data_IF_518882185503
#
_entry.id   IF_518882185503
#
_cell.length_a   1.000
_cell.length_b   1.000
_cell.length_c   1.000
_cell.angle_alpha   90.00
_cell.angle_beta   90.00
_cell.angle_gamma   90.00
#
_symmetry.space_group_name_H-M   'P 1'
#
loop_
_entity.id
_entity.type
_entity.pdbx_description
1 polymer ?
#
# COMPACT_ATOMS: atom_id res chain seq x y z
N UNK A 1 26.05 -1.44 -17.83
CA UNK A 1 25.25 -0.40 -17.54
C UNK A 1 26.46 0.28 -16.60
N UNK A 2 26.81 1.66 -17.40
CA UNK A 2 28.19 2.21 -16.43
C UNK A 2 27.61 2.58 -14.96
N UNK A 3 28.55 3.63 -13.65
CA UNK A 3 28.17 3.66 -12.26
C UNK A 3 27.08 4.41 -12.26
N UNK A 4 27.28 5.46 -12.94
CA UNK A 4 26.48 6.83 -13.25
C UNK A 4 25.29 6.40 -14.10
N UNK A 5 24.86 5.70 -14.77
CA UNK A 5 23.02 4.86 -14.90
C UNK A 5 22.72 4.70 -14.07
N UNK A 6 23.32 3.58 -12.93
CA UNK A 6 22.82 2.95 -12.20
C UNK A 6 22.61 4.36 -10.72
N UNK A 7 23.41 5.21 -10.52
CA UNK A 7 23.05 5.91 -9.39
C UNK A 7 21.89 7.40 -10.40
N UNK A 8 21.96 7.54 -11.58
CA UNK A 8 20.84 8.25 -12.37
C UNK A 8 19.33 7.69 -11.75
N UNK A 9 19.34 6.42 -12.29
CA UNK A 9 17.65 5.36 -11.86
C UNK A 9 17.70 5.30 -10.72
N UNK A 10 18.88 5.36 -9.85
CA UNK A 10 17.96 5.41 -7.98
C UNK A 10 17.75 6.94 -7.59
N UNK A 11 17.92 7.75 -8.22
CA UNK A 11 17.79 9.37 -8.22
C UNK A 11 16.21 9.87 -8.80
N UNK A 12 15.70 8.39 -9.48
CA UNK A 12 14.38 9.38 -10.39
C UNK A 12 15.05 10.37 -11.55
N UNK A 13 16.25 10.10 -12.24
CA UNK A 13 16.60 11.13 -13.35
C UNK A 13 16.63 10.21 -14.13
N UNK A 14 17.09 10.68 -15.28
CA UNK A 14 17.16 9.95 -16.61
C UNK A 14 18.17 9.72 -16.77
N UNK A 15 18.83 7.94 -17.08
CA UNK A 15 19.73 7.44 -17.31
C UNK A 15 21.22 8.17 -17.72
N UNK A 16 22.48 8.38 -17.47
CA UNK A 16 23.45 9.45 -17.95
C UNK A 16 24.09 9.39 -19.54
N UNK A 17 23.28 7.65 -20.17
CA UNK A 17 23.24 7.93 -21.80
C UNK A 17 22.14 8.05 -22.52
N UNK A 18 21.43 8.88 -21.64
CA UNK A 18 20.14 9.93 -22.82
C UNK A 18 21.28 11.05 -23.52
N UNK A 19 22.26 10.59 -24.00
CA UNK A 19 22.74 11.42 -25.22
C UNK A 19 21.68 12.07 -26.23
N UNK A 20 21.07 13.11 -25.97
CA UNK A 20 20.79 14.30 -27.49
C UNK A 20 19.71 14.69 -27.89
N UNK A 21 18.43 14.03 -27.73
CA UNK A 21 17.08 14.59 -28.34
C UNK A 21 16.13 15.09 -26.94
N UNK A 22 15.83 16.34 -26.97
CA UNK A 22 14.81 17.37 -26.01
C UNK A 22 13.93 16.25 -26.14
N UNK A 23 13.48 15.86 -27.43
CA UNK A 23 12.02 14.44 -27.65
C UNK A 23 11.92 13.35 -26.44
N UNK A 24 13.82 12.68 -26.59
CA UNK A 24 13.27 11.75 -25.43
C UNK A 24 13.15 12.11 -24.06
N UNK A 25 13.73 12.86 -23.33
CA UNK A 25 13.36 13.40 -22.22
C UNK A 25 12.27 14.14 -22.02
N UNK A 26 11.12 14.75 -22.99
CA UNK A 26 10.28 15.13 -23.01
C UNK A 26 9.79 13.65 -22.61
N UNK A 27 9.56 12.48 -23.85
CA UNK A 27 8.51 11.48 -23.85
C UNK A 27 8.57 10.78 -22.41
N UNK A 28 10.16 10.21 -21.85
CA UNK A 28 10.15 9.61 -20.67
C UNK A 28 9.59 10.68 -19.36
N UNK A 29 9.61 12.00 -19.22
CA UNK A 29 9.02 12.68 -18.36
C UNK A 29 7.12 12.63 -18.59
N UNK A 30 7.14 12.72 -19.19
CA UNK A 30 5.45 12.72 -19.79
C UNK A 30 5.14 11.08 -19.62
N UNK A 31 5.63 9.98 -19.84
CA UNK A 31 5.21 8.82 -19.40
C UNK A 31 5.01 8.45 -18.06
N UNK A 32 6.44 9.22 -17.38
CA UNK A 32 6.46 9.09 -15.94
C UNK A 32 5.01 9.48 -15.10
N UNK A 33 5.29 10.88 -15.79
CA UNK A 33 4.33 11.74 -14.80
C UNK A 33 2.57 11.39 -15.04
N UNK A 34 2.33 10.61 -16.24
CA UNK A 34 1.18 10.23 -16.77
C UNK A 34 0.96 8.71 -15.92
N UNK A 35 2.14 7.71 -15.90
CA UNK A 35 2.42 6.59 -14.45
C UNK A 35 1.72 6.86 -13.64
N UNK A 36 2.34 8.15 -12.90
CA UNK A 36 2.48 8.59 -11.24
C UNK A 36 1.16 9.32 -11.04
N UNK A 37 0.37 10.01 -12.36
CA UNK A 37 -0.96 10.41 -12.20
C UNK A 37 -2.50 9.43 -11.97
N UNK A 38 -1.51 8.26 -12.88
CA UNK A 38 -2.14 6.91 -12.91
C UNK A 38 -2.46 6.29 -11.14
N UNK A 39 -1.34 6.53 -10.61
CA UNK A 39 -1.39 5.99 -9.69
C UNK A 39 -2.02 6.43 -8.22
N UNK A 40 -2.16 7.57 -8.24
CA UNK A 40 -2.63 9.03 -7.64
C UNK A 40 -4.11 8.53 -7.92
N UNK A 41 -4.80 8.54 -9.05
CA UNK A 41 -5.82 8.72 -8.90
C UNK A 41 -6.82 6.73 -8.84
N UNK A 42 -6.28 6.01 -8.70
CA UNK A 42 -6.30 4.86 -8.02
C UNK A 42 -6.36 4.64 -6.70
N UNK A 43 -5.30 5.30 -6.36
CA UNK A 43 -5.13 5.65 -4.85
C UNK A 43 -6.09 6.49 -4.11
N UNK A 44 -6.62 7.85 -4.83
CA UNK A 44 -7.69 8.73 -4.49
C UNK A 44 -9.17 7.82 -4.91
N UNK A 45 -9.38 7.01 -5.71
CA UNK A 45 -10.67 6.10 -5.99
C UNK A 45 -10.35 5.10 -4.98
N UNK A 46 -9.75 4.52 -4.55
CA UNK A 46 -9.86 3.43 -3.67
C UNK A 46 -10.18 4.17 -2.45
N UNK A 47 -9.43 5.22 -1.98
CA UNK A 47 -9.96 5.99 -0.69
C UNK A 47 -11.26 6.78 -0.74
N UNK A 48 -11.92 6.97 -2.12
CA UNK A 48 -13.20 7.56 -1.82
C UNK A 48 -13.93 6.30 -1.93
N UNK A 49 -13.92 5.48 -2.28
CA UNK A 49 -14.42 3.85 -2.18
C UNK A 49 -14.76 3.80 -0.61
N UNK A 50 -13.26 3.65 -0.16
CA UNK A 50 -13.14 3.19 1.69
C UNK A 50 -13.93 4.32 2.84
N UNK A 51 -14.20 5.48 1.72
CA UNK A 51 -14.80 6.53 3.06
C UNK A 51 -15.77 6.62 2.30
N UNK A 52 -16.54 6.36 1.38
CA UNK A 52 -18.16 6.43 0.74
C UNK A 52 -19.13 5.53 1.20
N UNK A 53 -18.18 4.18 1.68
CA UNK A 53 -19.36 3.39 1.84
C UNK A 53 -18.69 2.94 3.44
N UNK A 54 -18.80 3.56 4.57
CA UNK A 54 -18.43 3.46 5.87
C UNK A 54 -20.37 3.67 6.24
N UNK A 55 -21.03 2.30 5.58
CA UNK A 55 -22.27 2.25 6.66
C UNK A 55 -21.77 0.90 7.73
N UNK A 56 -22.65 1.17 8.20
CA UNK A 56 -22.37 -0.07 10.41
C UNK A 56 -23.51 -0.50 10.22
N UNK A 57 -24.38 -1.43 9.99
CA UNK A 57 -25.06 -2.19 10.03
C UNK A 57 -24.86 -3.20 11.26
N UNK A 58 -25.97 -2.86 12.01
CA UNK A 58 -26.16 -4.02 13.36
C UNK A 58 -26.45 -5.51 12.46
N UNK A 59 -25.50 -6.94 12.71
CA UNK A 59 -25.92 -7.50 12.29
C UNK A 59 -27.65 -8.36 12.10
N UNK A 60 -28.51 -7.54 13.25
CA UNK A 60 -29.53 -7.96 13.64
C UNK A 60 -30.70 -7.02 13.02
N UNK A 61 -30.14 -5.89 12.61
CA UNK A 61 -30.98 -5.09 11.91
C UNK A 61 -30.23 -4.05 11.04
N UNK A 62 -30.33 -4.91 9.29
CA UNK A 62 -29.67 -4.61 8.32
C UNK A 62 -30.32 -3.19 7.48
N UNK A 63 -31.37 -3.03 7.48
CA UNK A 63 -32.24 -1.73 7.14
C UNK A 63 -32.08 -0.05 7.50
N UNK A 64 -31.59 -0.78 8.92
CA UNK A 64 -31.09 1.15 9.38
C UNK A 64 -29.69 0.95 9.55
N UNK A 65 -28.40 1.57 8.80
CA UNK A 65 -27.58 1.90 9.47
C UNK A 65 -26.80 2.77 10.21
N UNK A 66 -26.06 2.62 11.35
CA UNK A 66 -25.84 3.77 12.01
C UNK A 66 -24.75 4.46 11.77
N UNK A 67 -24.31 5.31 12.53
CA UNK A 67 -23.74 6.42 11.66
C UNK A 67 -22.10 5.89 12.31
N UNK A 68 -21.81 5.56 13.48
CA UNK A 68 -20.69 4.88 13.91
C UNK A 68 -20.73 3.07 14.73
N UNK A 69 -19.65 2.27 14.91
CA UNK A 69 -20.73 1.40 15.49
C UNK A 69 -20.58 1.08 17.14
N UNK A 70 -19.74 2.87 17.62
CA UNK A 70 -20.01 3.27 18.94
C UNK A 70 -21.45 2.96 19.18
N UNK A 71 -22.38 4.02 18.26
CA UNK A 71 -23.66 4.04 18.25
C UNK A 71 -24.40 2.64 18.32
N UNK A 72 -23.84 1.52 17.61
CA UNK A 72 -24.34 0.08 17.25
C UNK A 72 -24.09 -0.43 19.24
N UNK A 73 -23.05 -0.38 19.77
CA UNK A 73 -22.64 -0.52 21.28
C UNK A 73 -23.98 0.06 22.51
N UNK A 74 -24.18 1.54 22.22
CA UNK A 74 -25.07 2.30 22.89
C UNK A 74 -26.40 1.46 23.08
N UNK A 75 -26.54 1.96 21.85
CA UNK A 75 -27.93 1.65 21.21
C UNK A 75 -28.32 0.07 21.82
N UNK A 76 -27.72 -0.90 21.49
CA UNK A 76 -28.26 -2.25 22.31
C UNK A 76 -27.62 -2.36 23.42
N UNK A 77 -27.13 -1.14 24.20
CA UNK A 77 -26.59 -1.39 25.68
C UNK A 77 -25.68 -2.42 25.91
N UNK A 78 -24.41 -2.38 24.97
CA UNK A 78 -23.91 -3.98 24.88
C UNK A 78 -22.73 -3.88 26.31
N UNK A 79 -22.49 -4.45 27.06
CA UNK A 79 -22.07 -5.03 28.41
C UNK A 79 -20.81 -4.62 27.95
N UNK A 80 -19.65 -4.46 28.96
CA UNK A 80 -18.50 -4.57 28.99
C UNK A 80 -17.50 -5.53 28.46
N UNK A 81 -16.40 -5.77 27.64
CA UNK A 81 -16.19 -6.96 27.24
C UNK A 81 -16.92 -8.07 26.10
N UNK A 82 -17.83 -7.19 25.85
CA UNK A 82 -18.82 -7.95 24.98
C UNK A 82 -18.36 -7.35 23.15
N UNK A 83 -18.18 -8.54 22.61
CA UNK A 83 -17.91 -8.84 20.93
C UNK A 83 -18.85 -8.65 19.92
N UNK A 84 -19.00 -8.37 18.83
CA UNK A 84 -19.53 -7.54 17.97
C UNK A 84 -19.31 -7.65 16.92
N UNK A 85 -20.19 -8.41 15.85
CA UNK A 85 -19.68 -7.72 14.30
C UNK A 85 -20.61 -6.76 14.15
N UNK A 86 -19.43 -6.33 13.34
CA UNK A 86 -20.39 -5.28 12.56
C UNK A 86 -20.07 -5.20 11.08
N UNK A 87 -20.93 -5.40 10.08
CA UNK A 87 -21.03 -5.69 8.97
C UNK A 87 -20.44 -4.39 8.62
N UNK A 88 -19.67 -4.42 7.13
CA UNK A 88 -18.99 -2.80 7.01
C UNK A 88 -18.87 -2.78 5.34
N UNK A 89 -19.84 -1.96 5.00
CA UNK A 89 -20.34 -2.23 2.97
C UNK A 89 -20.27 -3.21 2.68
N UNK A 90 -20.54 -3.43 1.77
CA UNK A 90 -20.67 -4.40 0.23
C UNK A 90 -19.30 -4.49 -0.03
N UNK A 91 -18.77 -5.48 -0.19
CA UNK A 91 -17.15 -5.71 -0.56
C UNK A 91 -16.23 -5.43 0.81
N UNK A 92 -16.20 -4.96 1.87
CA UNK A 92 -15.49 -5.34 2.93
C UNK A 92 -15.33 -6.39 3.64
N UNK A 93 -14.73 -7.33 4.32
CA UNK A 93 -15.19 -8.29 5.42
C UNK A 93 -15.48 -7.34 6.71
N UNK A 94 -16.29 -8.37 7.38
CA UNK A 94 -16.72 -8.53 8.19
C UNK A 94 -15.91 -7.67 9.55
N UNK A 95 -16.20 -6.77 10.30
CA UNK A 95 -15.10 -6.37 11.62
C UNK A 95 -15.76 -6.55 13.25
N UNK A 96 -14.95 -7.07 13.62
CA UNK A 96 -14.90 -7.56 15.08
C UNK A 96 -14.42 -6.34 16.00
N UNK A 97 -15.59 -5.67 16.76
CA UNK A 97 -15.42 -4.58 17.74
C UNK A 97 -15.74 -5.92 19.04
N UNK A 98 -14.44 -4.52 19.77
CA UNK A 98 -15.05 -4.94 21.71
C UNK A 98 -15.26 -3.93 22.18
N UNK A 99 -16.20 -4.10 23.34
CA UNK A 99 -16.59 -3.29 24.06
C UNK A 99 -15.76 -2.79 25.48
N UNK A 100 -14.70 -1.73 25.24
CA UNK A 100 -13.43 -1.32 26.22
C UNK A 100 -13.98 -0.47 27.33
N UNK A 101 -14.31 0.48 26.83
CA UNK A 101 -15.18 0.91 28.68
C UNK A 101 -16.86 0.97 28.35
N UNK A 102 -17.64 1.51 29.13
CA UNK A 102 -19.07 1.23 29.55
C UNK A 102 -18.95 2.67 30.58
N UNK A 103 -20.00 3.08 30.78
CA UNK A 103 -20.23 3.95 31.23
C UNK A 103 -21.64 4.52 31.59
N UNK A 104 -21.97 5.26 32.33
CA UNK A 104 -23.85 5.20 32.34
C UNK A 104 -24.56 6.38 30.84
N UNK A 105 -23.52 7.02 30.08
CA UNK A 105 -23.66 7.81 29.11
C UNK A 105 -22.75 7.49 27.54
N UNK A 106 -21.96 6.43 27.77
CA UNK A 106 -21.20 6.66 26.85
C UNK A 106 -20.27 5.12 26.96
N UNK A 107 -20.20 4.34 25.76
CA UNK A 107 -19.97 3.31 25.38
C UNK A 107 -18.81 3.30 24.38
N UNK A 108 -17.15 2.93 24.98
CA UNK A 108 -16.11 2.86 23.75
C UNK A 108 -15.49 1.30 23.52
N UNK A 109 -15.42 1.39 22.12
CA UNK A 109 -15.06 -0.12 21.67
C UNK A 109 -13.76 0.37 21.08
N UNK A 110 -12.84 -1.15 20.68
CA UNK A 110 -12.02 -0.96 20.36
C UNK A 110 -12.11 -2.10 19.41
N UNK A 111 -11.19 -1.91 18.09
CA UNK A 111 -11.38 -3.25 16.96
C UNK A 111 -10.31 -4.13 17.43
N UNK A 112 -11.30 -5.47 17.43
CA UNK A 112 -10.65 -6.76 17.45
C UNK A 112 -10.35 -7.71 16.66
N UNK A 113 -10.67 -6.84 15.05
CA UNK A 113 -10.53 -7.73 13.98
C UNK A 113 -9.27 -8.00 13.77
N UNK A 114 -8.59 -9.03 13.19
CA UNK A 114 -7.15 -9.49 12.73
C UNK A 114 -7.05 -9.37 10.57
N UNK A 115 -8.41 -9.17 10.58
CA UNK A 115 -8.78 -8.79 8.55
C UNK A 115 -8.68 -7.33 8.66
N UNK A 116 -7.23 -7.85 8.28
CA UNK A 116 -6.96 -6.34 7.28
C UNK A 116 -7.98 -5.82 6.20
N UNK A 117 -8.45 -5.17 5.64
CA UNK A 117 -9.23 -5.09 4.25
C UNK A 117 -7.86 -5.17 3.10
N UNK A 118 -8.41 -5.64 1.99
CA UNK A 118 -7.27 -5.55 1.11
C UNK A 118 -7.77 -3.86 0.39
N UNK A 119 -6.71 -3.73 -0.01
CA UNK A 119 -6.62 -2.51 -0.74
C UNK A 119 -5.78 -2.07 -2.14
N UNK A 120 -5.76 -3.05 -2.89
CA UNK A 120 -5.33 -3.13 -4.06
C UNK A 120 -4.36 -2.33 -4.57
N UNK A 121 -4.65 -1.05 -4.94
CA UNK A 121 -4.05 0.24 -4.67
C UNK A 121 -2.88 0.96 -3.76
N UNK A 122 -3.46 0.90 -2.63
CA UNK A 122 -2.10 1.11 -1.67
C UNK A 122 -1.01 -0.14 -1.88
N UNK A 123 -1.85 -1.54 -1.92
CA UNK A 123 -0.45 -2.44 -1.60
C UNK A 123 0.52 -2.48 -2.92
N UNK A 124 -0.28 -2.31 -3.43
CA UNK A 124 0.82 -2.12 -5.31
C UNK A 124 1.50 -0.76 -4.84
N UNK A 125 1.04 0.49 -4.53
CA UNK A 125 2.11 1.13 -3.80
C UNK A 125 3.49 0.76 -3.18
N UNK A 126 2.42 0.22 -2.02
CA UNK A 126 3.53 -0.21 -0.59
C UNK A 126 4.59 -1.06 -1.79
N UNK A 127 4.55 -2.17 -2.72
CA UNK A 127 4.94 -2.89 -3.29
C UNK A 127 6.43 -1.97 -4.41
N UNK A 128 5.95 -1.33 -5.06
CA UNK A 128 6.95 -0.46 -5.83
C UNK A 128 7.75 0.02 -5.12
N UNK A 129 7.60 0.47 -3.55
CA UNK A 129 8.42 1.23 -3.03
C UNK A 129 9.26 0.36 -2.63
N UNK A 130 9.02 -0.70 -1.96
CA UNK A 130 9.77 -2.02 -1.42
C UNK A 130 10.52 -2.62 -2.42
N UNK A 131 9.91 -2.29 -3.53
CA UNK A 131 10.87 -2.66 -4.94
C UNK A 131 12.26 -1.81 -4.94
N UNK A 132 11.41 -0.22 -5.04
CA UNK A 132 12.97 0.74 -5.68
C UNK A 132 14.05 0.77 -4.08
N UNK A 133 13.55 0.48 -3.02
CA UNK A 133 14.10 0.50 -1.72
C UNK A 133 15.17 -0.57 -1.48
N UNK A 134 14.89 -2.19 -2.56
CA UNK A 134 15.70 -3.31 -2.96
C UNK A 134 16.92 -2.74 -3.76
N UNK A 135 15.99 -2.24 -5.07
CA UNK A 135 16.98 -1.68 -6.13
C UNK A 135 17.89 -0.16 -5.47
N UNK A 136 17.87 0.05 -4.55
CA UNK A 136 18.91 1.77 -4.07
C UNK A 136 19.56 1.19 -3.26
N UNK A 137 19.23 0.24 -2.10
CA UNK A 137 20.22 -0.48 -1.32
C UNK A 137 21.30 -1.25 -2.27
N UNK A 138 20.90 -2.27 -3.39
CA UNK A 138 21.69 -2.86 -4.12
C UNK A 138 22.81 -2.45 -4.74
N UNK A 139 22.34 -0.99 -5.26
CA UNK A 139 23.05 0.39 -5.81
C UNK A 139 24.14 0.92 -5.20
N UNK A 140 23.58 1.11 -3.66
CA UNK A 140 24.68 1.81 -2.65
C UNK A 140 25.40 0.98 -2.06
N UNK A 141 25.30 -0.57 -2.19
CA UNK A 141 26.06 -1.61 -1.86
C UNK A 141 27.08 -1.87 -3.18
N UNK A 142 26.85 -1.74 -4.18
CA UNK A 142 27.96 -1.99 -5.48
C UNK A 142 29.01 -0.45 -5.30
N UNK A 143 28.36 0.42 -5.56
CA UNK A 143 28.95 1.70 -4.77
C UNK A 143 29.97 1.61 -4.14
N UNK A 144 29.56 1.32 -2.54
CA UNK A 144 30.29 1.12 -1.34
C UNK A 144 31.86 0.35 -1.69
N UNK A 145 31.74 -0.83 -2.49
CA UNK A 145 32.18 -1.92 -2.51
C UNK A 145 33.30 -1.53 -3.97
N UNK A 146 33.10 -0.89 -4.38
CA UNK A 146 34.08 -0.41 -5.83
C UNK A 146 35.60 -0.29 -5.36
N UNK A 147 36.22 -0.46 -4.28
CA UNK A 147 37.42 -0.68 -3.53
C UNK A 147 38.11 -1.79 -3.55
N UNK A 148 37.03 -3.15 -3.68
CA UNK A 148 37.31 -4.41 -3.07
C UNK A 148 36.96 -5.60 -4.90
N UNK A 149 38.10 -6.68 -4.58
CA UNK A 149 38.25 -6.82 -5.86
C UNK A 149 36.90 -8.16 -6.27
N UNK A 150 36.29 -8.31 -5.99
CA UNK A 150 35.10 -8.72 -5.98
C UNK A 150 33.75 -8.74 -6.57
N UNK A 151 34.55 -7.75 -8.10
CA UNK A 151 33.31 -7.23 -8.76
C UNK A 151 32.18 -8.48 -9.37
N UNK A 152 32.27 -9.98 -9.41
CA UNK A 152 31.58 -10.49 -9.58
C UNK A 152 30.12 -10.74 -8.65
N UNK A 153 30.66 -11.03 -7.62
CA UNK A 153 29.30 -11.18 -6.47
C UNK A 153 28.69 -9.78 -6.61
N UNK A 154 29.02 -8.52 -6.78
CA UNK A 154 27.92 -7.79 -6.21
C UNK A 154 27.34 -7.49 -7.52
N UNK A 155 28.02 -7.72 -8.90
CA UNK A 155 27.05 -7.70 -10.02
C UNK A 155 25.97 -8.70 -10.17
N UNK A 156 25.83 -10.07 -9.68
CA UNK A 156 25.11 -10.88 -9.01
C UNK A 156 23.77 -10.44 -8.18
N UNK A 157 24.63 -9.65 -7.17
CA UNK A 157 23.83 -9.00 -6.18
C UNK A 157 22.65 -8.19 -6.75
N UNK A 158 23.33 -7.11 -7.12
CA UNK A 158 22.00 -6.13 -8.38
C UNK A 158 21.49 -7.30 -9.38
N UNK A 159 21.45 -8.43 -9.78
CA UNK A 159 20.79 -9.34 -10.72
C UNK A 159 19.71 -9.75 -9.89
N UNK A 160 19.89 -10.60 -8.72
CA UNK A 160 19.34 -10.67 -7.58
C UNK A 160 18.34 -9.93 -6.98
N UNK A 161 18.58 -8.74 -7.17
CA UNK A 161 17.96 -7.41 -6.62
C UNK A 161 16.93 -6.82 -7.42
N UNK A 162 16.87 -6.92 -9.01
CA UNK A 162 16.12 -6.94 -9.99
C UNK A 162 15.17 -7.97 -9.72
N UNK A 163 15.54 -8.81 -9.86
CA UNK A 163 14.37 -10.54 -9.59
C UNK A 163 13.54 -9.90 -8.91
N UNK A 164 14.15 -9.53 -7.46
CA UNK A 164 13.13 -9.64 -6.48
C UNK A 164 12.16 -8.48 -6.30
N UNK A 165 12.77 -6.95 -6.90
CA UNK A 165 11.69 -6.06 -7.76
C UNK A 165 10.70 -6.52 -8.52
N UNK A 166 11.20 -7.06 -9.20
CA UNK A 166 10.60 -7.75 -10.61
C UNK A 166 9.06 -8.35 -9.92
N UNK A 167 9.71 -9.63 -8.74
CA UNK A 167 8.55 -10.20 -8.00
C UNK A 167 7.93 -9.41 -7.09
N UNK A 168 8.12 -8.41 -6.39
CA UNK A 168 7.19 -7.56 -5.30
C UNK A 168 6.30 -6.66 -6.20
N UNK A 169 7.11 -6.22 -7.48
CA UNK A 169 5.76 -5.36 -8.45
C UNK A 169 4.84 -6.27 -8.87
N UNK A 170 5.05 -7.65 -9.07
CA UNK A 170 4.17 -8.56 -9.65
C UNK A 170 3.43 -9.33 -8.78
N UNK A 171 3.66 -9.22 -7.49
CA UNK A 171 2.18 -9.75 -6.39
C UNK A 171 1.76 -8.89 -5.96
N UNK A 172 1.32 -7.40 -6.31
CA UNK A 172 -0.09 -7.04 -6.08
C UNK A 172 -0.67 -7.18 -7.10
N UNK A 173 -1.07 -8.33 -8.04
CA UNK A 173 -2.08 -8.74 -9.09
C UNK A 173 -2.28 -10.20 -8.67
N UNK A 174 -2.09 -10.92 -7.72
CA UNK A 174 -2.50 -12.54 -7.92
C UNK A 174 -3.29 -13.02 -6.63
N UNK A 175 -3.59 -12.07 -5.82
CA UNK A 175 -4.37 -12.61 -4.82
C UNK A 175 -6.15 -12.54 -4.82
N UNK A 176 -6.68 -12.27 -5.98
CA UNK A 176 -8.05 -11.65 -6.53
C UNK A 176 -8.56 -13.44 -7.12
N UNK A 177 -9.01 -14.36 -7.30
CA UNK A 177 -9.77 -15.71 -7.76
C UNK A 177 -10.45 -15.93 -6.71
#
# INVERSE_FOLDING_TARGET
MNHSDIEHMAQGFPPSSIGKDHEEVVTYLATTLLAAQQKLDALAAENAALKSNLMFWDAEDPENPYDSPEDIANNCGMDFNTKFEVQVAAKMPNRTYRVSEVSQYDCKIELVSDAIPETPATDACLNSLRAEGVIMFASKQLAAASNLESTTTLERLMLDAEELAGQLRATGGKDGE
#
